data_IF_394080460137
#
_entry.id   IF_394080460137
#
_cell.length_a   1.000
_cell.length_b   1.000
_cell.length_c   1.000
_cell.angle_alpha   90.00
_cell.angle_beta   90.00
_cell.angle_gamma   90.00
#
_symmetry.space_group_name_H-M   'P 1'
#
loop_
_entity.id
_entity.type
_entity.pdbx_description
1 polymer ?
#
# COMPACT_ATOMS: atom_id res chain seq x y z
N UNK A 1 17.80 0.92 13.64
CA UNK A 1 16.21 -0.07 13.88
C UNK A 1 15.42 0.70 13.06
N UNK A 2 14.48 0.23 12.04
CA UNK A 2 13.53 0.59 11.77
C UNK A 2 12.46 1.60 12.66
N UNK A 3 12.39 2.81 12.06
CA UNK A 3 11.38 3.75 13.24
C UNK A 3 10.07 3.74 12.97
N UNK A 4 10.22 2.94 11.57
CA UNK A 4 8.36 2.40 11.39
C UNK A 4 8.35 1.10 10.68
N UNK A 5 7.48 0.36 11.55
CA UNK A 5 7.34 -1.31 11.10
C UNK A 5 6.28 -0.86 10.09
N UNK A 6 6.98 -1.58 8.61
CA UNK A 6 6.28 -2.07 7.62
C UNK A 6 5.81 -3.31 7.51
N UNK A 7 5.26 -3.94 6.58
CA UNK A 7 4.83 -5.14 6.23
C UNK A 7 6.30 -6.05 5.94
N UNK A 8 6.63 -5.31 5.27
CA UNK A 8 7.98 -6.02 3.95
C UNK A 8 9.17 -5.98 5.35
N UNK A 9 9.42 -5.42 6.33
CA UNK A 9 10.40 -5.15 7.32
C UNK A 9 10.07 -6.40 8.64
N UNK A 10 8.67 -6.28 8.74
CA UNK A 10 8.15 -7.89 9.47
C UNK A 10 8.27 -9.21 8.96
N UNK A 11 7.73 -9.01 7.83
CA UNK A 11 7.81 -9.97 6.84
C UNK A 11 9.14 -10.65 7.40
N UNK A 12 10.16 -10.10 6.86
CA UNK A 12 11.54 -10.44 6.83
C UNK A 12 12.09 -11.52 8.30
N UNK A 13 11.78 -10.75 9.35
CA UNK A 13 11.64 -11.45 10.47
C UNK A 13 10.67 -12.41 10.99
N UNK A 14 9.73 -12.73 10.70
CA UNK A 14 8.16 -13.70 10.60
C UNK A 14 8.76 -14.91 10.56
N UNK A 15 8.25 -15.78 11.42
CA UNK A 15 9.00 -17.81 11.18
C UNK A 15 7.60 -18.28 10.03
N UNK A 16 7.69 -18.91 9.21
CA UNK A 16 7.03 -19.70 8.23
C UNK A 16 5.84 -19.94 9.30
N UNK A 17 4.44 -19.62 8.62
CA UNK A 17 2.97 -20.43 9.26
C UNK A 17 3.37 -21.72 8.50
N UNK A 18 2.31 -22.22 9.14
CA UNK A 18 2.82 -23.96 9.32
C UNK A 18 1.28 -24.71 8.17
N UNK A 19 0.30 -23.37 8.14
CA UNK A 19 -0.80 -23.37 7.24
C UNK A 19 -0.57 -22.94 6.16
N UNK A 20 -0.79 -24.23 4.67
CA UNK A 20 -0.25 -23.70 3.62
C UNK A 20 -1.13 -22.82 3.17
N UNK A 21 -0.62 -21.41 2.64
CA UNK A 21 -1.38 -20.28 2.44
C UNK A 21 -1.98 -20.31 0.88
N UNK A 22 -3.85 -19.66 1.28
CA UNK A 22 -4.28 -19.34 0.71
C UNK A 22 -4.86 -17.88 -0.04
N UNK A 23 -4.08 -16.93 0.58
CA UNK A 23 -4.03 -15.60 0.52
C UNK A 23 -2.61 -15.11 0.63
N UNK A 24 -2.42 -14.09 -0.26
CA UNK A 24 -1.09 -13.32 0.04
C UNK A 24 -0.69 -11.97 -0.30
N UNK A 25 -0.33 -11.54 0.77
CA UNK A 25 -0.01 -9.87 0.42
C UNK A 25 0.50 -9.44 -0.64
N UNK A 26 -0.19 -8.25 -1.23
CA UNK A 26 0.10 -7.76 -2.33
C UNK A 26 1.76 -6.90 -2.68
N UNK A 27 2.12 -6.10 -1.54
CA UNK A 27 3.10 -5.66 -0.86
C UNK A 27 4.25 -6.41 -0.47
N UNK A 28 4.31 -7.08 0.67
CA UNK A 28 5.27 -8.15 0.55
C UNK A 28 5.39 -9.74 0.49
N UNK A 29 4.30 -9.72 -0.32
CA UNK A 29 4.14 -11.27 -0.40
C UNK A 29 3.98 -12.33 0.70
N UNK A 30 3.69 -11.98 1.81
CA UNK A 30 3.31 -13.26 2.99
C UNK A 30 1.90 -13.93 2.87
N UNK A 31 2.12 -15.10 3.08
CA UNK A 31 1.33 -15.84 2.89
C UNK A 31 0.46 -16.19 4.09
N UNK A 32 -1.08 -16.22 3.48
CA UNK A 32 -2.11 -16.65 5.18
C UNK A 32 -2.82 -17.68 4.85
N UNK A 33 -3.40 -18.46 5.28
CA UNK A 33 -4.50 -19.09 5.39
C UNK A 33 -6.10 -18.94 5.16
N UNK A 34 -5.72 -18.02 5.79
CA UNK A 34 -7.21 -17.56 6.35
C UNK A 34 -7.89 -16.38 5.36
N UNK A 35 -9.10 -15.58 5.29
CA UNK A 35 -9.31 -14.78 4.41
C UNK A 35 -9.07 -13.16 5.56
N UNK A 36 -9.78 -13.38 6.42
CA UNK A 36 -9.79 -12.53 7.50
C UNK A 36 -8.25 -12.24 8.24
N UNK A 37 -7.35 -13.54 8.10
CA UNK A 37 -5.85 -12.56 8.86
C UNK A 37 -4.70 -11.60 7.42
N UNK A 38 -5.25 -12.13 6.01
CA UNK A 38 -4.85 -11.37 5.40
C UNK A 38 -5.52 -10.06 4.82
N UNK A 39 -6.68 -9.98 4.97
CA UNK A 39 -7.36 -8.43 5.14
C UNK A 39 -6.53 -7.76 6.41
N UNK A 40 -6.99 -8.17 7.45
CA UNK A 40 -6.05 -7.60 8.89
C UNK A 40 -4.65 -6.89 8.59
N UNK A 41 -3.94 -8.39 8.05
CA UNK A 41 -2.26 -7.83 7.41
C UNK A 41 -2.60 -6.58 6.93
N UNK A 42 -3.24 -6.24 5.75
CA UNK A 42 -2.54 -5.62 4.19
C UNK A 42 -3.78 -4.01 5.37
N UNK A 43 -4.57 -4.03 5.84
CA UNK A 43 -5.16 -2.96 6.44
C UNK A 43 -4.08 -2.40 7.70
N UNK A 44 -3.70 -3.59 8.65
CA UNK A 44 -2.73 -2.20 9.83
C UNK A 44 -1.19 -1.83 9.43
N UNK A 45 -0.73 -2.30 8.27
CA UNK A 45 0.15 -1.52 8.01
C UNK A 45 0.09 -1.14 6.88
N UNK A 46 -1.09 -0.94 5.62
CA UNK A 46 -0.94 -0.22 4.23
C UNK A 46 -2.05 0.80 4.67
N UNK A 47 -3.75 0.18 4.83
CA UNK A 47 -4.48 1.18 4.72
C UNK A 47 -5.13 2.04 5.77
N UNK A 48 -4.58 1.58 7.01
CA UNK A 48 -4.73 2.05 8.75
C UNK A 48 -4.04 3.85 8.86
N UNK A 49 -5.08 4.20 8.54
CA UNK A 49 -4.83 6.35 9.00
C UNK A 49 -4.74 6.57 10.19
N UNK A 50 -4.66 5.77 11.00
CA UNK A 50 -4.15 6.41 12.25
C UNK A 50 -2.70 5.90 13.26
N UNK A 51 -1.79 6.44 13.25
CA UNK A 51 -0.52 6.13 14.18
C UNK A 51 -0.37 6.48 15.59
N UNK A 52 0.47 5.90 16.38
CA UNK A 52 0.55 6.20 17.90
C UNK A 52 2.25 6.33 18.02
N UNK A 53 2.71 7.85 18.39
CA UNK A 53 3.34 8.09 18.46
C UNK A 53 4.11 7.92 19.74
N UNK A 54 5.24 7.81 19.84
CA UNK A 54 6.04 7.78 21.12
C UNK A 54 6.33 8.93 21.77
N UNK A 55 6.04 9.68 22.68
CA UNK A 55 6.68 11.02 23.62
C UNK A 55 8.45 10.81 24.01
N UNK A 56 8.40 9.89 24.00
CA UNK A 56 9.76 9.56 25.25
C UNK A 56 10.99 8.67 24.19
N UNK A 57 10.39 8.43 22.80
CA UNK A 57 11.55 7.75 22.12
C UNK A 57 10.77 7.77 20.56
N UNK A 58 11.63 7.79 19.38
CA UNK A 58 11.49 7.96 18.00
C UNK A 58 10.47 6.95 17.43
N UNK A 59 10.01 5.93 18.18
CA UNK A 59 9.42 4.83 17.71
C UNK A 59 7.60 5.18 17.46
N UNK A 60 7.12 4.45 16.27
CA UNK A 60 5.82 4.32 16.20
C UNK A 60 4.79 3.73 15.58
N UNK A 61 3.77 3.46 15.87
CA UNK A 61 3.52 2.08 16.22
C UNK A 61 1.62 2.54 15.05
N UNK A 62 1.23 0.93 14.70
CA UNK A 62 0.10 1.59 13.69
C UNK A 62 -1.13 0.76 14.82
N UNK A 63 -1.02 -0.03 15.73
CA UNK A 63 -2.11 -0.10 16.93
C UNK A 63 -2.04 0.30 18.29
N UNK A 64 -2.70 0.53 18.80
CA UNK A 64 -2.73 1.11 20.14
C UNK A 64 -2.38 0.04 21.33
N UNK A 65 -2.60 -1.06 21.05
CA UNK A 65 -1.92 -2.46 22.14
C UNK A 65 -0.78 -2.25 21.87
N UNK A 66 -0.17 -1.94 20.40
CA UNK A 66 1.71 -2.18 20.59
C UNK A 66 2.23 -1.21 21.45
N UNK A 67 1.43 0.24 21.21
CA UNK A 67 2.30 1.28 21.70
C UNK A 67 1.73 1.17 23.09
N UNK A 68 0.65 1.06 23.97
CA UNK A 68 0.21 0.71 25.21
C UNK A 68 1.66 -0.40 25.85
N UNK A 69 1.59 -1.39 25.18
CA UNK A 69 2.76 -2.27 25.53
C UNK A 69 3.84 -1.89 25.73
N UNK A 70 4.64 -0.77 24.91
CA UNK A 70 5.71 -0.45 24.57
C UNK A 70 5.99 0.56 25.47
N UNK A 71 5.22 1.74 25.92
CA UNK A 71 5.08 2.26 27.07
C UNK A 71 5.53 1.74 27.94
N UNK A 72 4.03 0.85 28.72
CA UNK A 72 4.56 -0.26 29.60
C UNK A 72 5.69 -0.71 30.13
N UNK A 73 6.57 -1.59 29.28
CA UNK A 73 7.54 -2.51 29.18
C UNK A 73 9.23 -1.59 28.83
N UNK A 74 8.74 -0.61 28.02
CA UNK A 74 9.87 0.73 27.93
C UNK A 74 10.78 1.51 28.80
N UNK A 75 9.37 2.17 29.23
CA UNK A 75 9.18 3.44 29.53
C UNK A 75 8.46 3.51 30.83
N UNK A 76 8.24 1.73 31.24
CA UNK A 76 7.92 1.84 32.79
C UNK A 76 6.55 2.93 32.81
N UNK A 77 5.81 3.09 32.15
CA UNK A 77 4.56 3.80 32.47
C UNK A 77 3.73 3.08 33.19
N UNK A 78 3.15 3.81 34.33
CA UNK A 78 1.90 3.11 34.68
C UNK A 78 0.18 3.27 34.82
N UNK A 79 0.43 4.52 33.94
CA UNK A 79 -1.18 5.09 33.14
C UNK A 79 -1.48 4.63 32.07
N UNK A 80 -0.82 4.44 30.79
CA UNK A 80 -0.92 4.16 29.59
C UNK A 80 -2.19 3.13 29.18
N UNK A 81 -2.97 2.54 30.59
CA UNK A 81 -4.20 1.94 30.69
C UNK A 81 -5.21 2.84 30.79
N UNK A 82 -4.94 3.97 31.14
CA UNK A 82 -6.18 4.98 31.55
C UNK A 82 -6.05 5.81 29.91
N UNK A 83 -6.00 5.48 28.28
CA UNK A 83 -5.88 6.12 27.67
C UNK A 83 -5.28 7.48 27.51
N UNK A 84 -4.72 8.22 28.65
CA UNK A 84 -4.62 9.83 28.21
C UNK A 84 -3.35 9.62 27.54
N UNK A 85 -2.29 8.90 27.53
CA UNK A 85 -0.98 8.77 26.80
C UNK A 85 -1.33 8.42 24.84
N UNK A 86 -2.45 7.70 24.97
CA UNK A 86 -2.65 7.07 23.49
C UNK A 86 -3.21 8.00 22.77
N UNK A 87 -4.14 8.94 23.42
CA UNK A 87 -5.28 10.02 22.61
C UNK A 87 -3.67 11.21 22.52
N UNK A 88 -2.83 11.75 23.22
CA UNK A 88 -1.88 12.16 22.93
C UNK A 88 -0.73 11.48 21.94
N UNK A 89 -0.66 10.29 21.58
CA UNK A 89 0.58 10.06 20.82
C UNK A 89 -0.12 9.69 19.20
N UNK A 90 -1.94 10.01 19.56
CA UNK A 90 -2.37 9.69 18.27
C UNK A 90 -2.18 10.67 17.27
N UNK A 91 -1.78 10.16 16.14
CA UNK A 91 -1.63 11.09 14.60
C UNK A 91 -2.20 10.47 14.16
N UNK A 92 -3.11 11.53 12.58
CA UNK A 92 -3.79 10.90 11.66
C UNK A 92 -2.75 11.07 10.44
N UNK A 93 -2.79 9.46 9.65
CA UNK A 93 -2.14 9.41 8.45
C UNK A 93 -2.95 9.43 7.46
N UNK A 94 -2.46 9.89 6.11
CA UNK A 94 -3.13 9.71 5.13
C UNK A 94 -3.14 8.16 4.54
N UNK A 95 -4.36 8.08 4.13
CA UNK A 95 -5.14 6.85 3.48
C UNK A 95 -4.96 7.43 1.96
N UNK A 96 -5.05 5.92 1.62
CA UNK A 96 -5.19 5.70 -0.29
C UNK A 96 -6.37 5.89 -0.38
N UNK A 97 -6.72 6.29 -1.67
CA UNK A 97 -7.72 6.49 -2.34
C UNK A 97 -8.05 5.29 -3.50
N UNK A 98 -6.84 4.42 -3.93
CA UNK A 98 -7.46 3.94 -4.81
C UNK A 98 -6.23 2.56 -5.16
N UNK A 99 -6.94 1.48 -5.32
CA UNK A 99 -5.92 0.24 -5.34
C UNK A 99 -5.78 -0.10 -7.18
N UNK A 100 -5.02 -0.74 -7.66
CA UNK A 100 -4.86 -1.60 -8.73
C UNK A 100 -4.82 -3.00 -8.45
N UNK A 101 -5.44 -3.92 -9.75
CA UNK A 101 -4.92 -5.33 -9.50
C UNK A 101 -4.01 -5.73 -10.35
N UNK A 102 -2.75 -6.46 -10.11
CA UNK A 102 -2.23 -6.50 -10.43
C UNK A 102 -2.57 -8.13 -11.43
N UNK A 103 -3.31 -8.77 -11.09
CA UNK A 103 -3.80 -9.55 -11.90
C UNK A 103 -4.45 -9.76 -13.48
N UNK A 104 -5.52 -8.73 -12.96
CA UNK A 104 -6.49 -8.27 -14.65
C UNK A 104 -6.29 -6.45 -14.77
N UNK A 105 -5.77 -5.95 -14.34
CA UNK A 105 -5.88 -4.44 -14.65
C UNK A 105 -7.35 -3.65 -13.80
N UNK A 106 -8.21 -4.46 -12.96
CA UNK A 106 -9.30 -3.58 -12.65
C UNK A 106 -8.48 -2.81 -11.19
N UNK A 107 -9.53 -1.48 -11.64
CA UNK A 107 -9.25 -0.51 -10.37
C UNK A 107 -10.59 -0.55 -9.76
N UNK A 108 -10.01 -0.36 -8.26
CA UNK A 108 -11.18 -0.13 -7.50
C UNK A 108 -10.69 1.21 -6.55
N UNK A 109 -11.89 2.29 -6.23
CA UNK A 109 -12.02 3.15 -5.27
C UNK A 109 -12.61 2.59 -4.13
N UNK A 110 -12.77 1.59 -3.53
CA UNK A 110 -12.68 1.02 -2.23
C UNK A 110 -11.89 -0.19 -1.60
N UNK A 111 -11.82 -0.19 -0.73
CA UNK A 111 -11.02 -1.14 -0.27
C UNK A 111 -11.69 -2.68 0.18
N UNK A 112 -12.18 -2.48 0.07
CA UNK A 112 -13.70 -3.71 0.62
C UNK A 112 -13.39 -4.19 -0.65
N UNK A 113 -14.34 -4.16 -2.08
CA UNK A 113 -14.21 -4.03 -3.23
C UNK A 113 -13.13 -4.68 -3.88
N UNK A 114 -11.89 -3.90 -3.43
CA UNK A 114 -10.55 -4.37 -4.20
C UNK A 114 -10.32 -5.76 -3.29
N UNK A 115 -10.70 -6.10 -1.88
CA UNK A 115 -10.05 -7.22 -1.43
C UNK A 115 -10.73 -8.19 -2.17
N UNK A 116 -12.06 -7.89 -1.77
CA UNK A 116 -13.23 -9.16 -2.15
C UNK A 116 -12.74 -9.72 -3.64
N UNK A 117 -12.39 -8.73 -4.59
CA UNK A 117 -11.91 -8.99 -5.74
C UNK A 117 -10.60 -9.62 -6.05
N UNK A 118 -9.75 -9.48 -5.47
CA UNK A 118 -8.14 -10.19 -4.83
C UNK A 118 -8.26 -11.23 -4.43
N UNK A 119 -9.33 -11.56 -3.28
CA UNK A 119 -9.69 -12.90 -2.93
C UNK A 119 -10.27 -13.82 -4.08
N UNK A 120 -10.76 -13.12 -4.61
CA UNK A 120 -11.75 -14.03 -5.58
C UNK A 120 -10.61 -14.83 -6.83
N UNK A 121 -9.53 -13.82 -7.17
CA UNK A 121 -8.72 -14.61 -8.34
C UNK A 121 -7.73 -15.39 -7.16
N UNK A 122 -7.42 -15.26 -6.00
CA UNK A 122 -7.30 -16.75 -5.02
C UNK A 122 -7.83 -17.65 -4.96
N UNK A 123 -9.41 -17.62 -4.70
CA UNK A 123 -9.84 -18.66 -4.29
C UNK A 123 -10.79 -19.46 -5.53
N UNK A 124 -11.14 -18.58 -6.64
CA UNK A 124 -11.98 -19.04 -7.72
C UNK A 124 -11.12 -19.19 -9.05
N UNK A 125 -10.29 -18.17 -9.28
CA UNK A 125 -8.78 -18.50 -10.39
C UNK A 125 -8.08 -19.66 -10.03
N UNK A 126 -7.41 -19.70 -8.44
CA UNK A 126 -6.58 -20.33 -8.18
C UNK A 126 -5.24 -19.67 -8.65
N UNK A 127 -5.34 -18.40 -8.76
CA UNK A 127 -4.04 -17.79 -9.39
C UNK A 127 -3.05 -17.22 -7.89
N UNK A 128 -1.72 -17.61 -8.19
CA UNK A 128 -0.67 -17.56 -7.35
C UNK A 128 -0.15 -15.73 -7.44
N UNK A 129 0.53 -15.49 -6.94
CA UNK A 129 1.35 -14.04 -7.41
C UNK A 129 2.39 -14.22 -7.79
N UNK A 130 3.10 -15.53 -8.78
CA UNK A 130 3.64 -15.39 -9.96
C UNK A 130 2.89 -14.59 -11.35
N UNK A 131 1.46 -15.02 -11.02
CA UNK A 131 0.30 -13.89 -11.85
C UNK A 131 0.50 -12.75 -12.17
N UNK A 132 0.83 -12.38 -10.42
CA UNK A 132 0.69 -10.79 -10.63
C UNK A 132 1.47 -10.34 -10.75
N UNK A 133 1.49 -8.81 -11.75
CA UNK A 133 2.33 -8.04 -12.83
C UNK A 133 2.34 -6.92 -11.96
N UNK A 134 3.44 -6.57 -11.78
CA UNK A 134 3.64 -5.00 -11.37
C UNK A 134 2.91 -4.29 -12.80
N UNK A 135 3.72 -3.95 -13.73
CA UNK A 135 2.72 -2.98 -14.76
C UNK A 135 1.04 -3.37 -14.78
N UNK A 136 0.39 -4.26 -14.49
CA UNK A 136 -0.90 -4.50 -14.50
C UNK A 136 -1.07 -3.57 -13.57
N UNK A 137 -0.45 -3.18 -12.57
CA UNK A 137 -1.12 -2.67 -11.28
C UNK A 137 -0.90 -0.97 -11.68
N UNK A 138 0.19 -0.37 -12.15
CA UNK A 138 -0.09 0.54 -12.69
C UNK A 138 -0.76 1.33 -13.64
N UNK A 139 -1.27 0.60 -14.72
CA UNK A 139 -2.33 0.16 -15.50
C UNK A 139 -3.38 0.50 -15.10
N UNK A 140 -3.63 -0.16 -14.47
CA UNK A 140 -4.93 -0.31 -13.59
C UNK A 140 -4.99 0.87 -12.82
N UNK A 141 -3.80 1.62 -11.69
CA UNK A 141 -4.11 2.94 -11.17
C UNK A 141 -4.26 4.13 -12.28
N UNK A 142 -3.92 3.87 -13.35
CA UNK A 142 -4.21 4.69 -14.47
C UNK A 142 -5.29 5.54 -14.99
N UNK A 143 -6.28 4.11 -14.95
CA UNK A 143 -8.17 4.22 -14.96
C UNK A 143 -8.87 4.82 -13.99
N UNK A 144 -8.02 5.35 -12.94
CA UNK A 144 -8.74 6.35 -11.94
C UNK A 144 -9.39 7.57 -13.00
N UNK A 145 -10.87 7.95 -12.85
CA UNK A 145 -11.37 9.19 -13.59
C UNK A 145 -11.00 9.83 -14.40
N UNK A 146 -9.96 10.74 -13.19
CA UNK A 146 -8.92 12.05 -13.59
C UNK A 146 -8.29 11.89 -14.33
N UNK A 147 -7.14 10.95 -13.71
CA UNK A 147 -5.71 10.46 -14.13
C UNK A 147 -6.08 9.66 -15.65
N UNK A 148 -6.88 9.03 -15.66
CA UNK A 148 -7.32 8.50 -16.93
C UNK A 148 -7.72 9.72 -18.34
N UNK A 149 -8.40 10.33 -18.16
CA UNK A 149 -8.48 11.16 -18.80
C UNK A 149 -7.12 12.06 -19.57
N UNK A 150 -6.52 12.48 -18.35
CA UNK A 150 -5.34 13.34 -18.51
C UNK A 150 -3.86 12.71 -19.72
N UNK A 151 -3.99 11.05 -18.98
CA UNK A 151 -3.44 9.82 -19.76
C UNK A 151 -3.97 9.62 -20.99
N UNK A 152 -5.23 9.84 -21.47
CA UNK A 152 -5.46 9.42 -23.04
C UNK A 152 -4.97 10.89 -23.78
N UNK A 153 -5.27 12.14 -23.34
CA UNK A 153 -4.77 13.48 -23.80
C UNK A 153 -3.26 13.24 -23.93
N UNK A 154 -2.76 13.04 -23.36
CA UNK A 154 -0.69 12.59 -23.30
C UNK A 154 -0.37 11.72 -24.30
N UNK A 155 -1.63 10.77 -24.40
CA UNK A 155 -0.79 9.50 -25.74
C UNK A 155 -1.33 10.16 -27.01
N UNK A 156 -2.80 10.98 -26.97
CA UNK A 156 -3.22 11.44 -28.34
C UNK A 156 -1.85 12.50 -28.52
N UNK A 157 -1.41 13.45 -27.81
CA UNK A 157 -0.49 14.16 -28.08
C UNK A 157 1.06 13.98 -28.45
N UNK A 158 1.06 12.71 -28.37
CA UNK A 158 1.98 11.90 -28.49
C UNK A 158 2.14 10.96 -29.66
N UNK A 159 0.64 10.75 -30.26
CA UNK A 159 0.47 9.87 -31.58
C UNK A 159 0.78 8.10 -31.49
N UNK A 160 0.80 8.30 -29.93
CA UNK A 160 0.48 6.80 -29.34
C UNK A 160 -0.32 5.91 -29.41
N UNK A 161 -0.76 5.03 -30.54
CA UNK A 161 -1.98 4.19 -30.66
C UNK A 161 -1.94 3.12 -30.09
N UNK A 162 -0.91 2.32 -29.88
CA UNK A 162 -1.05 1.15 -28.63
C UNK A 162 0.66 1.01 -28.17
N UNK A 163 1.19 1.70 -27.30
CA UNK A 163 2.33 1.62 -26.42
C UNK A 163 2.47 0.91 -26.27
N UNK A 164 3.50 0.26 -25.86
CA UNK A 164 3.80 -0.73 -25.11
C UNK A 164 4.74 -0.04 -23.82
N UNK A 165 4.04 -0.29 -22.57
CA UNK A 165 4.56 0.39 -21.07
C UNK A 165 4.91 -0.89 -20.13
N UNK A 166 6.26 -0.89 -19.73
CA UNK A 166 6.85 -1.77 -18.63
C UNK A 166 7.44 -1.10 -17.65
N UNK A 167 6.48 -1.11 -16.71
CA UNK A 167 7.27 -0.21 -15.27
C UNK A 167 8.02 -1.34 -14.14
N UNK A 168 9.25 -0.63 -13.97
CA UNK A 168 10.28 -2.07 -13.13
C UNK A 168 9.46 -1.45 -12.04
N UNK A 169 9.15 -2.57 -10.41
CA UNK A 169 8.68 -2.33 -9.90
C UNK A 169 9.64 -2.28 -8.60
N UNK A 170 10.82 -2.22 -8.62
CA UNK A 170 11.85 -1.78 -7.94
C UNK A 170 11.85 -0.07 -8.38
N UNK A 171 11.56 0.53 -9.30
CA UNK A 171 11.67 1.88 -9.32
C UNK A 171 10.14 2.86 -9.26
N UNK A 172 9.24 1.59 -9.53
CA UNK A 172 7.63 2.43 -9.46
C UNK A 172 6.60 2.05 -8.72
N UNK A 173 7.30 0.79 -8.18
CA UNK A 173 6.40 0.14 -6.82
C UNK A 173 6.38 1.04 -5.44
N UNK A 174 5.66 0.50 -3.93
CA UNK A 174 5.63 1.65 -3.38
C UNK A 174 6.97 1.91 -2.61
N UNK A 175 7.04 2.44 -2.00
CA UNK A 175 8.39 3.36 -1.51
C UNK A 175 8.09 2.42 -0.03
N UNK A 176 9.31 1.65 0.52
CA UNK A 176 9.27 1.28 1.56
C UNK A 176 9.26 2.57 2.99
N UNK A 177 8.13 2.38 3.61
CA UNK A 177 8.16 3.45 4.67
C UNK A 177 7.01 4.61 4.36
N UNK A 178 6.90 5.01 3.02
CA UNK A 178 5.87 5.61 2.61
C UNK A 178 4.28 5.51 3.11
N UNK A 179 3.38 6.35 3.78
CA UNK A 179 3.99 7.50 4.12
C UNK A 179 4.45 8.49 5.32
N UNK A 180 5.08 7.40 6.18
CA UNK A 180 5.01 7.63 7.22
C UNK A 180 6.25 7.89 7.16
N UNK A 181 7.60 7.72 6.41
CA UNK A 181 8.82 7.82 6.55
C UNK A 181 9.62 9.47 5.58
N UNK A 182 10.38 9.91 5.87
CA UNK A 182 11.10 10.94 4.77
C UNK A 182 11.27 10.72 3.08
N UNK A 183 11.07 9.53 3.27
CA UNK A 183 11.30 8.82 2.08
C UNK A 183 10.32 9.50 0.53
N UNK A 184 11.01 9.96 -0.60
CA UNK A 184 10.26 10.40 -1.35
C UNK A 184 9.22 9.11 -1.89
N UNK A 185 8.10 9.45 -2.40
CA UNK A 185 6.58 8.53 -3.01
C UNK A 185 7.60 7.91 -4.35
N UNK A 186 6.97 6.70 -4.78
CA UNK A 186 7.58 6.03 -6.27
C UNK A 186 5.77 6.27 -6.56
N UNK A 187 5.60 6.57 -8.43
CA UNK A 187 4.64 6.10 -8.98
C UNK A 187 3.60 5.44 -8.51
N UNK A 188 3.84 4.45 -7.76
CA UNK A 188 2.78 3.64 -7.29
C UNK A 188 2.00 4.01 -5.99
N UNK A 189 2.66 4.81 -4.97
CA UNK A 189 2.31 5.67 -4.30
C UNK A 189 1.66 7.07 -4.69
N UNK A 190 2.42 8.07 -4.94
CA UNK A 190 1.82 8.89 -6.03
C UNK A 190 -0.09 8.59 -6.69
N UNK A 191 0.25 7.27 -7.21
CA UNK A 191 -1.23 6.65 -8.25
C UNK A 191 -2.29 6.37 -7.02
N UNK A 192 -1.78 5.81 -5.87
CA UNK A 192 -2.77 4.96 -4.63
C UNK A 192 -2.92 6.29 -3.71
N UNK A 193 -2.63 7.45 -3.75
CA UNK A 193 -2.35 8.41 -2.67
C UNK A 193 -3.19 10.17 -3.28
N UNK A 194 -3.31 9.72 -4.94
CA UNK A 194 -3.97 10.83 -5.84
C UNK A 194 -5.68 11.13 -5.13
N UNK A 195 -5.78 12.42 -4.51
CA UNK A 195 -7.22 12.78 -4.27
C UNK A 195 -7.80 13.55 -5.55
N UNK A 196 -9.67 13.03 -5.14
CA UNK A 196 -10.20 14.43 -6.60
C UNK A 196 -9.75 15.78 -6.18
N UNK A 197 -9.70 15.92 -7.31
CA UNK A 197 -9.53 17.72 -7.43
C UNK A 197 -7.34 18.22 -7.95
N UNK A 198 -6.70 17.32 -7.45
CA UNK A 198 -5.77 17.87 -7.70
C UNK A 198 -5.27 17.39 -8.87
N UNK A 199 -4.28 18.12 -9.72
CA UNK A 199 -3.37 17.96 -11.11
C UNK A 199 -2.97 17.13 -11.38
N UNK A 200 -3.39 16.25 -12.40
CA UNK A 200 -3.34 14.90 -12.58
C UNK A 200 -1.89 14.59 -13.90
N UNK A 201 -2.11 16.11 -14.71
CA UNK A 201 -0.68 16.26 -15.37
C UNK A 201 0.82 15.61 -15.25
N UNK A 202 1.09 16.38 -14.10
CA UNK A 202 2.45 16.21 -13.21
C UNK A 202 2.58 14.12 -13.50
N UNK A 203 1.75 13.50 -12.28
CA UNK A 203 1.50 12.16 -12.63
C UNK A 203 1.82 11.25 -13.90
N UNK A 204 1.15 11.67 -14.44
CA UNK A 204 0.58 10.86 -15.54
C UNK A 204 1.98 11.08 -16.72
N UNK A 205 2.44 12.88 -16.57
CA UNK A 205 4.16 12.46 -17.62
C UNK A 205 4.52 11.91 -16.91
N UNK A 206 5.03 11.47 -15.25
CA UNK A 206 5.66 10.39 -14.92
C UNK A 206 5.49 9.44 -14.97
N UNK A 207 4.50 8.61 -15.28
CA UNK A 207 3.39 7.11 -15.56
C UNK A 207 4.36 7.12 -16.99
N UNK A 208 4.11 7.74 -17.85
CA UNK A 208 4.73 7.84 -18.87
C UNK A 208 6.23 7.27 -19.58
N UNK A 209 6.61 8.56 -18.91
CA UNK A 209 8.13 8.86 -18.70
C UNK A 209 8.78 7.36 -18.51
N UNK A 210 8.73 7.11 -17.10
CA UNK A 210 9.11 5.70 -16.40
C UNK A 210 8.68 4.32 -17.12
N UNK A 211 7.51 4.70 -17.67
CA UNK A 211 6.99 3.32 -18.19
C UNK A 211 7.69 2.62 -19.61
N UNK A 212 7.59 3.92 -20.75
CA UNK A 212 8.00 4.07 -22.24
C UNK A 212 9.04 3.39 -22.23
N UNK A 213 8.70 2.32 -23.46
CA UNK A 213 10.21 2.13 -23.88
C UNK A 213 10.05 2.28 -25.55
N UNK A 214 11.28 3.02 -25.80
CA UNK A 214 11.68 3.08 -27.04
C UNK A 214 11.78 2.33 -27.51
#
# INVERSE_FOLDING_TARGET
KDQFPTCVSRTKRSRRSTKEPKYWCTSCGEGFGEKYDWKRHEVVYQEWTETYHCDNCDKVYHLDKDFIHHHQKSHRCRTCAEKQHLELARRKRKGRTGWGCGFCTKYHSDWTERCNHIAWHFEKNGDTMEKWKHSRVILSLLQQPYIWQEWMRLLDAKQETNPNFGWKKQKTGRAEGYPDSDRPPHLQDLLEFFEPGQDAAPIVKLAYNLGHRS
#
